data_IF_557362042613
#
_entry.id   IF_557362042613
#
_cell.length_a   1.000
_cell.length_b   1.000
_cell.length_c   1.000
_cell.angle_alpha   90.00
_cell.angle_beta   90.00
_cell.angle_gamma   90.00
#
_symmetry.space_group_name_H-M   'P 1'
#
loop_
_entity.id
_entity.type
_entity.pdbx_description
1 polymer ?
#
# COMPACT_ATOMS: atom_id res chain seq x y z
N UNK A 1 -29.70 4.41 3.94
CA UNK A 1 -28.86 3.71 3.09
C UNK A 1 -28.00 3.69 2.46
N UNK A 2 -27.90 4.22 1.02
CA UNK A 2 -26.98 4.66 0.01
C UNK A 2 -25.81 5.46 0.76
N UNK A 3 -25.68 6.19 1.39
CA UNK A 3 -24.74 6.79 2.08
C UNK A 3 -23.65 5.91 2.90
N UNK A 4 -24.82 5.00 3.56
CA UNK A 4 -23.69 4.28 4.77
C UNK A 4 -22.72 3.23 4.11
N UNK A 5 -23.38 2.96 2.72
CA UNK A 5 -22.49 2.28 1.92
C UNK A 5 -21.50 2.85 1.68
N UNK A 6 -21.47 4.01 0.98
CA UNK A 6 -20.96 5.11 0.57
C UNK A 6 -19.44 5.54 1.67
N UNK A 7 -19.97 5.64 2.58
CA UNK A 7 -19.06 5.69 4.02
C UNK A 7 -18.48 4.56 4.05
N UNK A 8 -18.79 3.39 4.60
CA UNK A 8 -17.36 2.16 4.18
C UNK A 8 -17.10 2.35 3.29
N UNK A 9 -17.36 2.19 2.34
CA UNK A 9 -16.45 2.24 0.71
C UNK A 9 -15.51 3.03 0.93
N UNK A 10 -15.73 4.44 1.50
CA UNK A 10 -15.19 5.36 1.39
C UNK A 10 -13.39 4.84 2.51
N UNK A 11 -13.90 4.48 3.82
CA UNK A 11 -13.06 4.39 4.37
C UNK A 11 -12.03 3.38 3.79
N UNK A 12 -13.10 2.36 3.23
CA UNK A 12 -12.08 1.15 2.81
C UNK A 12 -11.12 1.45 2.08
N UNK A 13 -11.53 2.30 1.14
CA UNK A 13 -10.63 2.45 0.07
C UNK A 13 -9.41 3.15 0.66
N UNK A 14 -9.71 4.22 1.04
CA UNK A 14 -8.29 5.08 2.09
C UNK A 14 -7.57 3.97 2.95
N UNK A 15 -8.31 3.53 3.61
CA UNK A 15 -7.22 2.51 4.54
C UNK A 15 -6.74 1.73 3.95
N UNK A 16 -7.16 0.87 2.81
CA UNK A 16 -6.27 -0.13 1.83
C UNK A 16 -5.48 0.48 1.50
N UNK A 17 -4.77 1.82 1.11
CA UNK A 17 -4.17 2.35 0.31
C UNK A 17 -2.47 2.95 1.45
N UNK A 18 -2.52 2.26 2.78
CA UNK A 18 -1.59 2.37 3.05
C UNK A 18 -1.27 1.10 4.22
N UNK A 19 -0.78 0.05 3.62
CA UNK A 19 -0.38 -1.07 3.68
C UNK A 19 0.56 -1.08 4.54
N UNK A 20 0.87 -1.31 5.91
CA UNK A 20 1.63 -1.80 6.46
C UNK A 20 3.21 -2.40 5.93
N UNK A 21 4.31 -1.90 5.61
CA UNK A 21 5.16 -2.42 5.34
C UNK A 21 6.29 -2.30 6.48
N UNK A 22 6.93 -4.13 6.63
CA UNK A 22 7.97 -3.81 7.81
C UNK A 22 8.91 -3.52 6.80
N UNK A 23 9.51 -2.39 7.54
CA UNK A 23 10.68 -1.79 7.31
C UNK A 23 11.91 -1.35 8.41
N UNK A 24 12.70 -1.90 8.36
CA UNK A 24 13.83 -1.75 9.28
C UNK A 24 14.34 -0.10 9.47
N UNK A 25 14.89 0.50 10.67
CA UNK A 25 15.83 1.69 10.72
C UNK A 25 16.66 1.46 9.30
N UNK A 26 16.99 1.36 8.51
CA UNK A 26 18.55 1.30 7.95
C UNK A 26 19.20 2.96 7.44
N UNK A 27 19.91 3.04 8.35
CA UNK A 27 20.31 4.57 8.14
C UNK A 27 21.10 4.49 6.23
N UNK A 28 21.05 3.57 5.97
CA UNK A 28 22.04 3.60 4.36
C UNK A 28 21.56 3.31 3.22
N UNK A 29 20.37 3.60 3.17
CA UNK A 29 19.67 2.86 1.76
C UNK A 29 19.55 4.59 1.19
N UNK A 30 19.48 4.21 -0.30
CA UNK A 30 19.31 5.29 -1.44
C UNK A 30 17.91 5.17 -1.39
N UNK A 31 17.10 6.68 -1.52
CA UNK A 31 15.93 7.13 -2.06
C UNK A 31 14.92 5.91 -2.55
N UNK A 32 15.33 5.55 -3.45
CA UNK A 32 14.40 4.58 -4.72
C UNK A 32 14.20 3.33 -3.61
N UNK A 33 15.29 2.90 -3.24
CA UNK A 33 15.52 1.31 -2.51
C UNK A 33 14.03 1.82 -1.44
N UNK A 34 14.41 2.97 -0.72
CA UNK A 34 13.50 2.87 0.26
C UNK A 34 12.56 3.06 0.39
N UNK A 35 11.73 3.87 -1.08
CA UNK A 35 10.45 3.63 -1.65
C UNK A 35 9.39 2.52 -1.75
N UNK A 36 10.59 1.32 -2.52
CA UNK A 36 10.30 0.49 -2.88
C UNK A 36 9.90 -1.03 -1.38
N UNK A 37 11.22 -0.33 -0.66
CA UNK A 37 10.88 -1.86 0.54
C UNK A 37 9.37 -0.96 1.55
N UNK A 38 9.42 0.43 1.50
CA UNK A 38 8.16 0.60 2.71
C UNK A 38 6.70 0.79 1.69
N UNK A 39 6.54 0.53 0.24
CA UNK A 39 5.76 0.68 -0.25
C UNK A 39 4.64 -0.85 -0.65
N UNK A 40 3.56 -1.07 -0.88
CA UNK A 40 3.49 -2.02 -1.55
C UNK A 40 1.82 -1.76 -2.15
N UNK A 41 2.28 -2.07 -3.63
CA UNK A 41 0.50 -2.04 -4.27
C UNK A 41 -0.52 -3.06 -3.84
N UNK A 42 -1.77 -2.73 -4.65
CA UNK A 42 -2.70 -3.74 -4.71
C UNK A 42 -2.45 -4.16 -6.54
N UNK A 43 -2.73 -5.11 -6.50
CA UNK A 43 -2.58 -6.06 -8.52
C UNK A 43 -3.36 -5.12 -9.19
N UNK A 44 -3.08 -4.66 -10.21
CA UNK A 44 -3.76 -4.25 -10.90
C UNK A 44 -4.64 -4.52 -11.29
N UNK A 45 -5.69 -4.52 -11.92
CA UNK A 45 -7.22 -5.23 -12.72
C UNK A 45 -7.86 -3.82 -13.16
N UNK A 46 -9.21 -4.32 -13.77
CA UNK A 46 -10.11 -2.92 -14.38
C UNK A 46 -10.55 -3.04 -12.90
N UNK A 47 -11.06 -3.90 -12.25
CA UNK A 47 -11.94 -4.01 -11.14
C UNK A 47 -11.29 -3.05 -10.10
N UNK A 48 -9.91 -3.66 -9.49
CA UNK A 48 -8.98 -3.05 -8.58
C UNK A 48 -8.72 -1.16 -8.89
N UNK A 49 -8.61 -0.95 -10.25
CA UNK A 49 -8.68 0.28 -10.49
C UNK A 49 -9.57 0.93 -10.54
N UNK A 50 -10.97 0.40 -10.59
CA UNK A 50 -12.33 1.24 -10.55
C UNK A 50 -12.39 1.49 -9.00
N UNK A 51 -12.43 0.38 -8.11
CA UNK A 51 -12.73 -0.27 -7.06
C UNK A 51 -11.84 1.27 -5.98
N UNK A 52 -10.38 0.94 -6.31
CA UNK A 52 -9.86 2.20 -5.36
C UNK A 52 -9.28 3.59 -5.84
N UNK A 53 -9.88 3.59 -7.28
CA UNK A 53 -9.83 4.85 -7.81
C UNK A 53 -8.05 5.24 -7.45
N UNK A 54 -7.71 4.22 -8.20
CA UNK A 54 -5.99 4.36 -8.35
C UNK A 54 -5.16 4.31 -7.40
N UNK A 55 -5.89 4.08 -6.39
CA UNK A 55 -4.84 3.93 -4.95
C UNK A 55 -4.48 2.70 -5.10
N UNK A 56 -4.36 1.91 -5.44
CA UNK A 56 -3.44 0.46 -5.95
C UNK A 56 -2.04 0.93 -6.06
N UNK A 57 -1.80 2.23 -6.97
CA UNK A 57 -0.33 2.42 -6.95
C UNK A 57 0.73 3.53 -6.11
N UNK A 58 0.72 2.39 -4.84
CA UNK A 58 1.24 3.46 -4.34
C UNK A 58 2.78 3.59 -4.26
N UNK A 59 3.16 2.72 -4.71
CA UNK A 59 4.96 2.72 -5.37
C UNK A 59 4.88 3.74 -6.51
N UNK A 60 3.90 3.84 -7.37
CA UNK A 60 4.09 4.86 -8.44
C UNK A 60 3.86 6.60 -7.72
N UNK A 61 3.17 6.35 -6.74
CA UNK A 61 2.52 7.36 -6.00
C UNK A 61 4.00 7.80 -4.99
N UNK A 62 5.00 7.24 -4.56
CA UNK A 62 5.67 7.47 -4.20
C UNK A 62 7.45 7.67 -4.81
N UNK A 63 6.89 7.26 -5.70
CA UNK A 63 8.03 7.57 -6.89
C UNK A 63 8.06 8.85 -7.09
N UNK A 64 6.61 9.27 -7.64
CA UNK A 64 6.54 10.05 -9.03
C UNK A 64 5.47 10.92 -8.70
N UNK A 65 5.16 11.51 -7.43
CA UNK A 65 3.91 12.28 -6.18
C UNK A 65 3.44 13.43 -7.07
N UNK A 66 4.10 13.90 -7.73
CA UNK A 66 3.10 14.57 -8.86
C UNK A 66 2.99 14.54 -9.79
N UNK A 67 2.80 13.46 -10.69
CA UNK A 67 2.35 12.59 -11.62
C UNK A 67 0.46 12.22 -10.93
N UNK A 68 -0.26 12.90 -11.77
CA UNK A 68 -1.44 12.36 -11.98
C UNK A 68 -1.67 11.14 -11.49
N UNK A 69 -2.52 10.38 -10.70
CA UNK A 69 -2.85 9.30 -10.63
C UNK A 69 -3.57 8.49 -11.48
N UNK A 70 -4.42 9.06 -12.42
CA UNK A 70 -4.71 8.40 -13.74
C UNK A 70 -3.80 8.06 -14.69
N UNK A 71 -2.13 8.44 -14.77
CA UNK A 71 -1.34 8.06 -15.28
C UNK A 71 -0.45 6.83 -14.62
N UNK A 72 -0.64 6.56 -13.59
CA UNK A 72 0.31 5.41 -12.78
C UNK A 72 -0.19 3.76 -13.12
N UNK A 73 -0.82 4.02 -13.69
CA UNK A 73 -1.04 2.42 -14.58
C UNK A 73 -0.41 2.63 -15.73
N UNK A 74 0.15 3.29 -16.03
CA UNK A 74 0.63 3.09 -17.47
C UNK A 74 2.46 3.36 -16.78
N UNK A 75 2.17 4.20 -15.74
CA UNK A 75 3.94 3.97 -14.94
C UNK A 75 4.82 2.56 -14.57
N UNK A 76 3.76 2.14 -13.79
CA UNK A 76 3.53 0.75 -13.40
C UNK A 76 4.51 -0.11 -14.31
N UNK A 77 4.07 -0.55 -15.17
CA UNK A 77 4.65 -1.59 -15.85
C UNK A 77 6.28 -1.17 -16.42
N UNK A 78 6.68 -0.30 -16.38
CA UNK A 78 7.79 0.61 -16.47
C UNK A 78 8.66 0.58 -15.46
N UNK A 79 8.37 0.43 -13.97
CA UNK A 79 8.75 0.24 -12.95
C UNK A 79 8.70 -1.13 -12.72
N UNK A 80 7.93 -1.93 -12.75
CA UNK A 80 8.39 -3.39 -12.17
C UNK A 80 9.45 -3.78 -13.12
N UNK A 81 9.43 -3.23 -14.72
CA UNK A 81 10.40 -3.69 -15.56
C UNK A 81 11.95 -3.39 -15.28
N UNK A 82 11.79 -2.09 -14.62
CA UNK A 82 13.14 -1.54 -13.84
C UNK A 82 13.77 -2.37 -13.11
N UNK A 83 12.59 -2.61 -11.87
CA UNK A 83 12.92 -3.22 -10.52
C UNK A 83 13.51 -4.94 -10.55
N UNK A 84 12.56 -5.37 -11.74
CA UNK A 84 13.03 -6.84 -12.33
C UNK A 84 15.01 -6.49 -12.68
N UNK A 85 14.84 -5.88 -13.68
CA UNK A 85 16.35 -5.10 -14.29
C UNK A 85 17.39 -5.02 -13.17
N UNK A 86 17.21 -4.73 -12.50
CA UNK A 86 18.14 -4.29 -11.26
C UNK A 86 18.04 -5.19 -9.60
N UNK A 87 16.82 -6.55 -9.83
CA UNK A 87 17.07 -7.44 -8.85
C UNK A 87 16.11 -6.82 -7.63
N UNK A 88 15.66 -5.43 -8.00
CA UNK A 88 14.78 -4.96 -6.75
C UNK A 88 13.36 -5.83 -6.46
N UNK A 89 13.23 -5.72 -5.26
CA UNK A 89 11.51 -6.49 -5.45
C UNK A 89 10.46 -5.39 -5.42
N UNK A 90 9.61 -5.38 -6.41
CA UNK A 90 8.83 -5.01 -6.52
C UNK A 90 7.56 -5.60 -5.56
N UNK A 91 7.00 -4.78 -4.60
CA UNK A 91 6.32 -5.22 -3.48
C UNK A 91 4.23 -4.82 -4.33
N UNK A 92 3.45 -6.05 -4.71
CA UNK A 92 2.10 -6.55 -4.80
C UNK A 92 1.41 -7.62 -4.46
N UNK A 93 0.27 -7.32 -3.60
CA UNK A 93 -0.31 -8.32 -3.27
C UNK A 93 -1.85 -8.23 -3.81
N UNK A 94 -2.23 -9.36 -4.11
CA UNK A 94 -4.03 -9.43 -3.87
C UNK A 94 -4.66 -8.35 -3.27
N UNK A 95 -5.98 -7.92 -3.80
CA UNK A 95 -7.17 -6.80 -2.60
C UNK A 95 -7.09 -7.98 -1.68
N UNK A 96 -7.29 -8.98 -1.55
CA UNK A 96 -7.43 -9.82 0.21
C UNK A 96 -6.50 -10.03 0.92
N UNK A 97 -5.41 -10.15 0.43
CA UNK A 97 -4.35 -10.26 1.34
C UNK A 97 -3.57 -8.86 1.71
N UNK A 98 -3.85 -7.36 0.72
CA UNK A 98 -3.73 -6.27 1.68
C UNK A 98 -4.46 -6.24 2.32
N UNK A 99 -6.11 -6.60 2.38
CA UNK A 99 -6.90 -6.95 3.14
C UNK A 99 -7.12 -7.10 4.51
N UNK A 100 -6.26 -8.34 4.23
CA UNK A 100 -6.26 -9.09 5.74
C UNK A 100 -4.84 -8.91 6.22
N UNK A 101 -4.03 -7.96 5.75
CA UNK A 101 -2.61 -7.70 6.30
C UNK A 101 -3.22 -5.68 7.72
N UNK A 102 -4.05 -5.96 6.85
CA UNK A 102 -4.47 -4.60 7.27
C UNK A 102 -5.24 -4.77 8.84
N UNK A 103 -6.18 -6.17 8.97
CA UNK A 103 -6.65 -6.60 9.67
C UNK A 103 -5.57 -6.65 10.79
N UNK A 104 -4.84 -7.76 10.30
CA UNK A 104 -3.74 -8.11 10.73
C UNK A 104 -2.55 -7.08 12.08
N UNK A 105 -3.06 -5.98 11.30
CA UNK A 105 -1.61 -4.78 11.57
C UNK A 105 -2.57 -4.34 12.79
N UNK A 106 -3.97 -4.02 12.98
CA UNK A 106 -4.50 -3.62 13.65
C UNK A 106 -4.94 -4.16 15.21
N UNK A 107 -4.98 -5.95 14.65
CA UNK A 107 -5.01 -6.46 16.14
C UNK A 107 -3.72 -6.71 17.12
N UNK A 108 -2.36 -6.95 16.26
CA UNK A 108 -1.42 -6.50 16.71
C UNK A 108 -1.31 -5.02 17.13
N UNK A 109 -1.52 -4.15 16.63
CA UNK A 109 -1.54 -3.14 17.42
C UNK A 109 -2.01 -2.65 18.60
N UNK A 110 -3.67 -3.56 18.85
CA UNK A 110 -4.67 -3.41 19.87
C UNK A 110 -3.82 -4.35 20.52
N UNK A 111 -3.32 -5.52 20.60
CA UNK A 111 -2.69 -6.17 21.75
C UNK A 111 -1.40 -5.81 21.76
N UNK A 112 -0.61 -4.80 21.50
CA UNK A 112 0.53 -4.17 21.87
C UNK A 112 0.08 -2.93 22.97
N UNK A 113 -1.14 -2.29 22.32
CA UNK A 113 -1.63 -0.91 23.30
C UNK A 113 -2.21 -2.10 24.46
N UNK A 114 -2.95 -2.87 24.56
CA UNK A 114 -3.67 -3.00 25.59
C UNK A 114 -2.35 -4.00 26.66
N UNK A 115 -1.45 -5.17 26.53
CA UNK A 115 -0.41 -4.85 27.20
C UNK A 115 0.22 -4.23 27.72
N UNK A 116 0.65 -2.93 26.54
CA UNK A 116 1.05 -1.30 27.32
C UNK A 116 0.33 -0.72 28.27
N UNK A 117 -1.50 -0.90 28.60
CA UNK A 117 -2.49 -0.38 29.66
C UNK A 117 -2.39 -1.02 30.75
N UNK A 118 -2.23 -2.92 30.47
CA UNK A 118 -1.95 -3.59 31.63
C UNK A 118 -1.50 -3.78 32.67
N UNK A 119 0.20 -3.75 32.32
CA UNK A 119 1.15 -3.94 32.38
C UNK A 119 2.26 -2.61 32.27
N UNK A 120 2.03 -1.48 32.80
CA UNK A 120 2.23 -0.24 33.17
C UNK A 120 2.68 -0.48 34.55
#
# INVERSE_FOLDING_TARGET
FVRFMESHWFVWVTQMSHIPMESDYEKHQDWLSMQLVSTCNVEQSPFNDWFSGHLNFQIEHHLFPMMPRHNYWRAAPRVRALCEKYGVKYQEKSLYEAFADIVRSLEKSGELWLDAYLNK
#
